data_IF_914027079882
#
_entry.id   IF_914027079882
#
_cell.length_a   1.000
_cell.length_b   1.000
_cell.length_c   1.000
_cell.angle_alpha   90.00
_cell.angle_beta   90.00
_cell.angle_gamma   90.00
#
_symmetry.space_group_name_H-M   'P 1'
#
loop_
_entity.id
_entity.type
_entity.pdbx_description
1 polymer ?
#
# COMPACT_ATOMS: atom_id res chain seq x y z
N UNK A 1 12.10 -33.49 5.21
CA UNK A 1 11.79 -32.75 4.22
C UNK A 1 12.37 -31.06 4.69
N UNK A 2 12.74 -30.03 4.17
CA UNK A 2 13.45 -28.69 4.50
C UNK A 2 12.26 -28.04 3.78
N UNK A 3 11.20 -27.17 4.63
CA UNK A 3 10.30 -26.83 4.01
C UNK A 3 10.76 -25.02 4.84
N UNK A 4 10.48 -24.21 3.38
CA UNK A 4 10.17 -22.61 4.29
C UNK A 4 9.35 -21.99 3.45
N UNK A 5 9.21 -20.96 3.67
CA UNK A 5 7.99 -20.03 3.18
C UNK A 5 8.68 -19.12 2.14
N UNK A 6 8.07 -18.63 1.01
CA UNK A 6 8.98 -17.86 -0.07
C UNK A 6 8.48 -16.60 0.58
N UNK A 7 10.14 -16.36 0.69
CA UNK A 7 10.64 -14.49 1.00
C UNK A 7 10.44 -13.71 0.10
N UNK A 8 10.21 -12.58 0.37
CA UNK A 8 10.25 -11.32 -0.62
C UNK A 8 9.18 -11.77 -2.35
N UNK A 9 8.21 -12.41 -1.65
CA UNK A 9 7.36 -12.57 -2.95
C UNK A 9 6.70 -11.23 -3.50
N UNK A 10 6.32 -10.37 -2.66
CA UNK A 10 6.33 -9.15 -3.16
C UNK A 10 6.55 -8.54 -4.38
N UNK A 11 7.89 -8.28 -3.43
CA UNK A 11 9.31 -7.68 -4.26
C UNK A 11 9.22 -7.82 -5.53
N UNK A 12 9.48 -9.42 -5.50
CA UNK A 12 9.64 -10.17 -6.85
C UNK A 12 8.39 -9.63 -7.85
N UNK A 13 7.34 -10.17 -7.02
CA UNK A 13 6.25 -9.91 -8.21
C UNK A 13 5.82 -8.88 -9.16
N UNK A 14 6.41 -7.52 -7.97
CA UNK A 14 6.39 -6.30 -8.85
C UNK A 14 7.39 -5.88 -9.35
N UNK A 15 8.29 -6.51 -9.45
CA UNK A 15 9.41 -6.74 -10.80
C UNK A 15 8.56 -7.25 -12.29
N UNK A 16 7.99 -8.25 -12.59
CA UNK A 16 7.23 -9.19 -12.99
C UNK A 16 5.73 -8.01 -14.04
N UNK A 17 6.08 -7.93 -15.37
CA UNK A 17 4.92 -7.59 -16.14
C UNK A 17 3.62 -8.56 -16.30
N UNK A 18 2.45 -8.17 -15.67
CA UNK A 18 1.29 -8.70 -16.80
C UNK A 18 1.32 -8.25 -17.92
N UNK A 19 1.29 -9.33 -19.36
CA UNK A 19 1.12 -8.98 -20.48
C UNK A 19 -0.04 -9.36 -21.60
N UNK A 20 -0.54 -8.86 -22.68
CA UNK A 20 -1.60 -9.31 -23.22
C UNK A 20 -0.38 -9.43 -24.61
N UNK A 21 -0.65 -10.72 -25.33
CA UNK A 21 0.45 -10.79 -26.71
C UNK A 21 -0.64 -11.67 -27.39
N UNK A 22 -0.25 -11.44 -28.92
CA UNK A 22 -0.77 -12.92 -30.13
C UNK A 22 0.97 -13.05 -30.42
N UNK A 23 1.09 -14.08 -31.13
CA UNK A 23 1.60 -15.36 -31.54
C UNK A 23 2.22 -14.38 -33.13
N UNK A 24 2.95 -14.12 -33.21
CA UNK A 24 4.03 -14.10 -34.63
C UNK A 24 3.75 -14.86 -35.56
N UNK A 25 3.50 -15.93 -35.28
CA UNK A 25 3.16 -17.11 -36.44
C UNK A 25 1.66 -17.42 -36.73
N UNK A 26 0.90 -16.67 -36.15
CA UNK A 26 -0.43 -16.63 -35.82
C UNK A 26 -1.22 -15.49 -36.91
N UNK A 27 -1.19 -15.28 -38.20
CA UNK A 27 -1.89 -14.44 -39.37
C UNK A 27 -3.35 -14.44 -38.97
N UNK A 28 -3.89 -15.37 -38.87
CA UNK A 28 -4.92 -15.97 -38.69
C UNK A 28 -5.76 -15.69 -37.00
N UNK A 29 -6.22 -14.18 -36.71
CA UNK A 29 -7.49 -13.93 -35.57
C UNK A 29 -7.59 -14.71 -34.50
N UNK A 30 -6.76 -14.95 -34.00
CA UNK A 30 -6.07 -15.41 -32.76
C UNK A 30 -6.58 -14.49 -31.79
N UNK A 31 -7.25 -14.56 -31.02
CA UNK A 31 -7.32 -13.83 -29.35
C UNK A 31 -6.70 -13.58 -28.69
N UNK A 32 -6.12 -12.17 -28.34
CA UNK A 32 -4.72 -11.88 -27.47
C UNK A 32 -5.08 -12.73 -26.15
N UNK A 33 -3.49 -13.59 -25.96
CA UNK A 33 -3.26 -14.37 -25.04
C UNK A 33 -2.66 -13.25 -23.58
N UNK A 34 -3.24 -13.83 -22.63
CA UNK A 34 -2.54 -12.97 -21.05
C UNK A 34 -1.91 -14.07 -20.68
N UNK A 35 -0.63 -13.11 -20.33
CA UNK A 35 0.59 -14.12 -19.46
C UNK A 35 1.67 -12.89 -19.11
N UNK A 36 2.88 -13.54 -19.27
CA UNK A 36 4.10 -13.03 -18.62
C UNK A 36 4.95 -13.23 -19.86
N UNK A 37 6.29 -12.35 -19.49
CA UNK A 37 7.36 -12.35 -20.09
C UNK A 37 8.40 -13.21 -19.60
N UNK A 38 8.66 -14.51 -20.13
CA UNK A 38 9.23 -15.70 -19.29
C UNK A 38 11.27 -15.10 -19.39
N UNK A 39 11.89 -14.17 -20.09
CA UNK A 39 12.99 -13.69 -19.63
C UNK A 39 12.79 -12.77 -18.31
N UNK A 40 11.76 -12.19 -18.13
CA UNK A 40 11.46 -11.15 -16.61
C UNK A 40 11.39 -12.21 -15.50
N UNK A 41 10.45 -13.27 -15.75
CA UNK A 41 10.45 -14.41 -14.80
C UNK A 41 11.73 -15.03 -14.54
N UNK A 42 12.45 -15.36 -15.77
CA UNK A 42 14.23 -16.06 -15.79
C UNK A 42 14.91 -14.92 -14.34
N UNK A 43 14.91 -13.65 -14.62
CA UNK A 43 15.45 -12.74 -13.89
C UNK A 43 15.12 -13.04 -12.28
N UNK A 44 14.12 -13.19 -12.06
CA UNK A 44 13.82 -13.07 -10.55
C UNK A 44 13.61 -14.82 -10.34
N UNK A 45 12.66 -15.45 -10.96
CA UNK A 45 12.79 -17.00 -10.49
C UNK A 45 12.88 -17.44 -11.93
N UNK A 46 14.34 -17.92 -11.72
CA UNK A 46 15.02 -18.97 -13.16
C UNK A 46 14.12 -20.09 -12.71
N UNK A 47 13.98 -20.78 -11.52
CA UNK A 47 13.55 -22.27 -11.74
C UNK A 47 11.91 -22.27 -12.06
N UNK A 48 11.39 -21.37 -12.15
CA UNK A 48 9.88 -21.26 -13.07
C UNK A 48 10.29 -21.40 -14.62
N UNK A 49 11.44 -21.43 -15.04
CA UNK A 49 11.80 -21.08 -17.00
C UNK A 49 11.89 -22.52 -17.04
N UNK A 50 11.98 -22.86 -18.50
CA UNK A 50 12.48 -24.36 -19.17
C UNK A 50 12.78 -22.97 -20.50
N UNK A 51 13.67 -23.53 -20.82
CA UNK A 51 14.08 -23.56 -21.84
C UNK A 51 14.43 -24.81 -22.59
N UNK A 52 14.01 -25.11 -23.91
CA UNK A 52 14.26 -25.85 -25.19
C UNK A 52 15.01 -26.25 -25.56
N UNK A 53 15.69 -27.24 -27.06
CA UNK A 53 16.66 -27.48 -27.43
C UNK A 53 16.36 -26.61 -28.25
N UNK A 54 15.61 -25.78 -28.34
CA UNK A 54 15.56 -24.56 -29.82
C UNK A 54 16.05 -22.82 -29.18
N UNK A 55 15.93 -23.06 -27.94
CA UNK A 55 16.49 -21.99 -26.87
C UNK A 55 15.07 -21.43 -26.82
N UNK A 56 13.79 -21.53 -26.90
CA UNK A 56 12.59 -21.06 -26.61
C UNK A 56 12.21 -21.38 -25.09
N UNK A 57 11.57 -20.11 -24.65
CA UNK A 57 11.58 -20.33 -23.53
C UNK A 57 10.40 -20.02 -22.74
N UNK A 58 9.92 -21.21 -21.47
CA UNK A 58 8.16 -21.26 -21.26
C UNK A 58 8.31 -21.08 -19.95
N UNK A 59 7.48 -20.26 -18.98
CA UNK A 59 7.15 -20.65 -18.16
C UNK A 59 6.31 -21.71 -17.34
N UNK A 60 6.49 -22.26 -16.10
CA UNK A 60 5.66 -23.09 -15.22
C UNK A 60 4.83 -22.19 -14.14
N UNK A 61 3.43 -22.04 -14.82
CA UNK A 61 2.59 -20.93 -14.15
C UNK A 61 2.08 -21.84 -12.54
N UNK A 62 2.21 -22.67 -12.58
CA UNK A 62 1.76 -23.71 -11.22
C UNK A 62 2.24 -23.12 -10.13
N UNK A 63 3.57 -22.96 -10.46
CA UNK A 63 4.53 -22.64 -9.04
C UNK A 63 4.57 -21.28 -8.86
N UNK A 64 3.98 -20.08 -9.89
CA UNK A 64 3.85 -19.03 -9.94
C UNK A 64 2.77 -18.33 -8.92
N UNK A 65 1.50 -19.17 -8.75
CA UNK A 65 0.46 -18.76 -7.70
C UNK A 65 0.92 -19.17 -6.25
N UNK A 66 1.86 -20.01 -5.74
CA UNK A 66 2.73 -19.91 -4.46
C UNK A 66 3.54 -18.59 -4.44
N UNK A 67 3.70 -18.29 -5.19
CA UNK A 67 4.27 -16.84 -4.89
C UNK A 67 3.45 -15.49 -4.70
N UNK A 68 2.17 -15.13 -5.40
CA UNK A 68 1.43 -14.80 -5.33
C UNK A 68 0.40 -15.04 -4.13
N UNK A 69 0.46 -15.89 -3.49
CA UNK A 69 -0.44 -16.03 -2.59
C UNK A 69 0.83 -15.46 -1.46
N UNK A 70 1.99 -15.64 -0.89
CA UNK A 70 2.41 -15.18 -0.21
C UNK A 70 2.87 -13.34 -0.81
N UNK A 71 2.76 -12.84 -2.04
CA UNK A 71 2.62 -11.59 -2.00
C UNK A 71 1.35 -11.04 -1.50
N UNK A 72 0.17 -11.61 -1.87
CA UNK A 72 -1.11 -11.15 -1.19
C UNK A 72 -1.38 -11.10 0.29
N UNK A 73 -0.30 -11.80 0.98
CA UNK A 73 -0.32 -12.14 2.43
C UNK A 73 0.54 -10.99 2.91
N UNK A 74 1.58 -10.67 2.41
CA UNK A 74 2.47 -9.40 2.38
C UNK A 74 1.30 -7.77 2.27
N UNK A 75 1.21 -8.04 1.14
CA UNK A 75 0.41 -6.60 1.05
C UNK A 75 -1.12 -6.57 1.93
N UNK A 76 -1.69 -7.67 2.23
CA UNK A 76 -2.34 -7.42 3.53
C UNK A 76 -2.45 -6.99 4.62
N UNK A 77 -0.82 -7.03 5.46
CA UNK A 77 -0.36 -7.12 6.61
C UNK A 77 0.26 -5.20 6.06
N UNK A 78 0.74 -5.13 5.19
CA UNK A 78 0.75 -3.53 4.85
C UNK A 78 -0.05 -2.80 4.91
N UNK A 79 -1.54 -2.81 4.54
CA UNK A 79 -2.86 -2.78 4.09
C UNK A 79 -3.22 -2.43 5.97
N UNK A 80 -3.12 -3.38 6.46
CA UNK A 80 -3.58 -3.58 7.62
C UNK A 80 -2.53 -2.55 8.82
N UNK A 81 -1.65 -2.59 8.39
CA UNK A 81 -0.67 -1.73 9.26
C UNK A 81 -0.49 -0.37 8.88
N UNK A 82 -1.28 0.54 7.92
CA UNK A 82 -1.66 1.49 6.85
C UNK A 82 -3.15 1.97 7.41
N UNK A 83 -3.88 0.79 7.90
CA UNK A 83 -5.16 1.44 8.35
C UNK A 83 -5.37 1.72 10.01
N UNK A 84 -4.56 1.05 10.29
CA UNK A 84 -4.28 1.21 12.14
C UNK A 84 -3.06 2.51 12.44
N UNK A 85 -1.95 2.90 11.66
CA UNK A 85 -1.87 3.61 11.94
C UNK A 85 -2.70 4.97 10.97
N UNK A 86 -3.50 4.88 10.33
CA UNK A 86 -4.27 6.04 9.54
C UNK A 86 -5.65 6.52 11.04
N UNK A 87 -6.20 5.43 11.46
CA UNK A 87 -6.89 5.64 12.77
C UNK A 87 -5.86 6.04 13.54
N UNK A 88 -5.02 6.04 14.12
CA UNK A 88 -3.87 6.68 15.35
C UNK A 88 -4.36 8.50 14.54
N UNK A 89 -3.80 8.52 13.63
CA UNK A 89 -3.91 10.36 12.83
C UNK A 89 -5.10 10.82 13.66
N UNK A 90 -6.09 9.93 13.31
CA UNK A 90 -7.05 10.50 12.68
C UNK A 90 -8.07 10.36 14.09
N UNK A 91 -7.07 9.95 14.94
CA UNK A 91 -7.79 10.22 16.90
C UNK A 91 -6.69 11.41 17.60
N UNK A 92 -5.70 11.59 16.73
CA UNK A 92 -4.80 12.50 16.74
C UNK A 92 -5.16 14.14 16.26
N UNK A 93 -6.00 13.61 15.39
CA UNK A 93 -6.47 15.05 14.96
C UNK A 93 -7.66 15.93 15.27
N UNK A 94 -8.78 14.37 15.72
CA UNK A 94 -9.75 14.93 16.68
C UNK A 94 -9.49 15.18 18.35
N UNK A 95 -8.13 14.83 19.03
CA UNK A 95 -7.97 15.58 19.99
C UNK A 95 -6.95 17.00 19.59
N UNK A 96 -6.33 17.16 18.59
CA UNK A 96 -5.86 18.56 18.58
C UNK A 96 -7.16 19.39 18.29
N UNK A 97 -8.03 19.05 17.76
CA UNK A 97 -9.63 19.79 17.35
C UNK A 97 -10.37 20.14 18.59
N UNK A 98 -10.14 19.67 19.38
CA UNK A 98 -10.86 19.67 20.57
C UNK A 98 -10.09 20.62 21.40
N UNK A 99 -8.53 20.35 21.47
CA UNK A 99 -7.78 21.58 22.00
C UNK A 99 -7.73 22.77 21.71
N UNK A 100 -7.64 23.10 20.61
CA UNK A 100 -8.15 24.24 20.01
C UNK A 100 -9.29 25.38 20.14
N UNK A 101 -10.37 23.74 20.49
CA UNK A 101 -11.90 24.64 20.93
C UNK A 101 -11.54 25.07 22.15
N UNK A 102 -11.01 24.56 23.21
CA UNK A 102 -10.62 24.76 24.62
C UNK A 102 -10.03 26.14 24.81
N UNK A 103 -8.92 26.08 23.94
CA UNK A 103 -8.27 27.19 24.23
C UNK A 103 -8.84 28.65 23.41
N UNK A 104 -9.88 28.37 22.35
CA UNK A 104 -10.80 29.98 21.91
C UNK A 104 -11.63 30.00 22.97
N UNK A 105 -12.26 28.82 23.96
CA UNK A 105 -13.05 29.39 25.12
C UNK A 105 -11.98 30.03 25.99
N UNK A 106 -10.78 29.68 26.56
CA UNK A 106 -10.17 30.61 27.52
C UNK A 106 -9.73 32.01 27.25
N UNK A 107 -9.24 31.88 25.45
CA UNK A 107 -8.97 33.26 25.54
C UNK A 107 -10.46 34.35 25.74
N UNK A 108 -11.41 33.62 25.31
CA UNK A 108 -12.94 34.08 25.50
C UNK A 108 -13.06 34.79 27.24
N UNK A 109 -12.93 33.30 27.77
CA UNK A 109 -12.98 33.90 29.31
C UNK A 109 -12.28 35.08 29.72
N UNK A 110 -10.69 34.96 29.03
CA UNK A 110 -10.07 36.02 29.80
C UNK A 110 -10.34 37.51 29.20
N UNK A 111 -10.61 37.17 27.96
CA UNK A 111 -10.77 38.51 27.75
C UNK A 111 -12.24 39.87 28.14
N UNK A 112 -13.42 38.46 28.68
CA UNK A 112 -14.41 38.90 29.35
C UNK A 112 -14.00 39.62 31.22
N UNK A 113 -13.14 39.13 31.67
CA UNK A 113 -13.06 38.80 33.01
C UNK A 113 -11.95 40.30 32.67
N UNK A 114 -11.01 40.59 32.18
CA UNK A 114 -10.30 42.09 31.68
C UNK A 114 -11.52 42.85 31.87
N UNK A 115 -12.43 42.72 31.48
CA UNK A 115 -13.51 44.12 30.96
C UNK A 115 -14.24 44.36 32.24
N UNK A 116 -14.12 43.30 33.13
CA UNK A 116 -15.36 43.74 34.41
C UNK A 116 -14.42 44.01 35.03
N UNK A 117 -12.78 43.95 35.54
CA UNK A 117 -11.91 44.38 36.51
C UNK A 117 -11.69 46.08 36.57
N UNK A 118 -12.10 46.38 35.25
CA UNK A 118 -11.41 47.79 34.66
C UNK A 118 -13.11 48.52 35.11
N UNK A 119 -14.32 47.90 34.87
CA UNK A 119 -15.33 48.98 35.47
C UNK A 119 -15.80 48.82 36.96
N UNK A 120 -15.08 47.97 37.47
CA UNK A 120 -15.14 48.19 39.13
C UNK A 120 -14.14 49.34 39.79
N UNK A 121 -13.30 49.87 39.37
CA UNK A 121 -12.62 50.33 39.70
C UNK A 121 -12.79 52.24 38.97
N UNK A 122 -13.96 52.49 38.43
CA UNK A 122 -14.29 53.90 38.01
C UNK A 122 -15.47 54.67 38.61
N UNK A 123 -16.28 53.84 39.76
CA UNK A 123 -17.17 54.43 40.72
C UNK A 123 -17.18 55.11 41.97
N UNK A 124 -15.53 55.09 42.58
CA UNK A 124 -15.32 55.94 43.01
C UNK A 124 -14.87 57.53 42.85
N UNK A 125 -15.34 58.25 42.53
CA UNK A 125 -15.72 59.71 42.60
C UNK A 125 -17.04 60.55 42.38
#
# INVERSE_FOLDING_TARGET
KDIQTLDNALENTLKLRGVSYTWKTDESNVAPQIGVIAQEVEEVYPEFVRTDSEGMKSVNYAQMTAVLIEAVKTLNAEIESLKKENNQLQAQVDKTEDLERRLAQIEQMLKSGTNSSVKMNTTDD
#
